data_IF_310377875686
#
_entry.id   IF_310377875686
#
_cell.length_a   1.000
_cell.length_b   1.000
_cell.length_c   1.000
_cell.angle_alpha   90.00
_cell.angle_beta   90.00
_cell.angle_gamma   90.00
#
_symmetry.space_group_name_H-M   'P 1'
#
loop_
_entity.id
_entity.type
_entity.pdbx_description
1 polymer ?
#
# COMPACT_ATOMS: atom_id res chain seq x y z
N UNK A 1 -12.90 2.41 22.55
CA UNK A 1 -13.13 1.70 22.15
C UNK A 1 -11.95 2.14 20.81
N UNK A 2 -10.78 1.58 21.22
CA UNK A 2 -9.65 1.69 19.84
C UNK A 2 -9.65 1.52 18.49
N UNK A 3 -9.63 2.33 17.81
CA UNK A 3 -9.65 1.68 16.21
C UNK A 3 -8.48 0.58 15.98
N UNK A 4 -8.42 -0.95 15.93
CA UNK A 4 -7.50 -1.45 15.77
C UNK A 4 -6.83 -1.26 14.14
N UNK A 5 -5.78 -1.01 14.33
CA UNK A 5 -4.99 -1.02 12.87
C UNK A 5 -5.02 -2.60 12.12
N UNK A 6 -5.78 -2.29 11.28
CA UNK A 6 -5.86 -3.90 10.50
C UNK A 6 -4.53 -4.02 9.98
N UNK A 7 -3.81 -4.99 9.99
CA UNK A 7 -2.55 -5.23 9.40
C UNK A 7 -2.41 -5.49 7.79
N UNK A 8 -1.63 -4.99 7.59
CA UNK A 8 -1.82 -5.02 5.64
C UNK A 8 -1.67 -6.34 5.10
N UNK A 9 -1.33 -7.24 5.97
CA UNK A 9 -1.62 -8.80 5.50
C UNK A 9 -2.78 -8.87 5.60
N UNK A 10 -4.19 -8.85 6.88
CA UNK A 10 -5.01 -8.76 6.84
C UNK A 10 -6.23 -8.10 5.51
N UNK A 11 -5.28 -6.93 5.12
CA UNK A 11 -6.35 -6.58 3.87
C UNK A 11 -5.86 -7.04 2.68
N UNK A 12 -4.43 -7.59 2.59
CA UNK A 12 -4.71 -8.44 1.42
C UNK A 12 -5.14 -9.87 1.76
N UNK A 13 -5.29 -10.43 2.51
CA UNK A 13 -6.57 -11.30 2.76
C UNK A 13 -7.89 -11.86 2.58
N UNK A 14 -8.16 -10.75 3.12
CA UNK A 14 -9.66 -10.35 3.11
C UNK A 14 -9.97 -9.88 1.54
N UNK A 15 -9.10 -9.35 0.29
CA UNK A 15 -9.47 -8.97 -1.00
C UNK A 15 -8.98 -10.37 -1.44
N UNK A 16 -8.00 -11.41 -1.44
CA UNK A 16 -8.38 -12.85 -1.91
C UNK A 16 -9.18 -13.21 -1.64
N UNK A 17 -9.47 -13.38 -0.54
CA UNK A 17 -11.17 -13.92 0.02
C UNK A 17 -12.45 -13.72 -0.98
N UNK A 18 -12.41 -12.55 -1.45
CA UNK A 18 -13.66 -11.83 -2.06
C UNK A 18 -12.92 -12.02 -3.15
N UNK A 19 -12.40 -12.17 -3.97
CA UNK A 19 -12.02 -12.34 -5.47
C UNK A 19 -12.06 -13.35 -6.28
N UNK A 20 -12.29 -14.61 -4.21
CA UNK A 20 -12.44 -15.88 -4.84
C UNK A 20 -13.94 -16.26 -5.18
N UNK A 21 -14.52 -15.92 -5.33
CA UNK A 21 -16.35 -15.84 -6.18
C UNK A 21 -16.62 -15.63 -7.24
N UNK A 22 -15.38 -15.70 -8.39
CA UNK A 22 -15.83 -14.70 -9.73
C UNK A 22 -15.40 -16.23 -10.60
N UNK A 23 -14.90 -17.52 -10.18
CA UNK A 23 -14.67 -18.56 -11.34
C UNK A 23 -15.49 -19.37 -11.90
N UNK A 24 -16.88 -18.66 -12.02
CA UNK A 24 -17.71 -19.29 -13.12
C UNK A 24 -18.35 -18.17 -13.79
N UNK A 25 -17.35 -17.65 -14.89
CA UNK A 25 -17.66 -17.16 -16.02
C UNK A 25 -17.11 -17.96 -17.23
N UNK A 26 -18.22 -18.21 -18.04
CA UNK A 26 -18.41 -19.12 -19.06
C UNK A 26 -17.39 -18.51 -20.14
N UNK A 27 -16.47 -19.26 -20.68
CA UNK A 27 -16.27 -18.65 -22.15
C UNK A 27 -16.72 -17.77 -23.06
N UNK A 28 -16.15 -16.71 -23.33
CA UNK A 28 -15.53 -15.80 -23.92
C UNK A 28 -14.00 -15.43 -24.44
N UNK A 29 -13.20 -15.34 -25.28
CA UNK A 29 -11.65 -15.16 -24.79
C UNK A 29 -11.45 -13.79 -24.74
N UNK A 30 -12.37 -12.58 -24.69
CA UNK A 30 -11.44 -11.63 -23.44
C UNK A 30 -12.58 -12.10 -22.25
N UNK A 31 -12.04 -11.37 -21.32
CA UNK A 31 -12.46 -11.15 -19.74
C UNK A 31 -13.23 -9.97 -19.86
N UNK A 32 -14.74 -10.17 -19.50
CA UNK A 32 -15.87 -9.03 -19.17
C UNK A 32 -15.20 -7.58 -18.88
N UNK A 33 -15.60 -7.08 -18.93
CA UNK A 33 -15.39 -5.44 -18.66
C UNK A 33 -15.36 -5.65 -16.72
N UNK A 34 -15.74 -6.36 -16.60
CA UNK A 34 -15.77 -6.53 -14.86
C UNK A 34 -14.30 -6.72 -14.64
N UNK A 35 -14.19 -7.86 -15.13
CA UNK A 35 -12.93 -8.92 -14.70
C UNK A 35 -11.66 -8.13 -15.15
N UNK A 36 -11.75 -7.26 -16.32
CA UNK A 36 -10.67 -6.03 -16.24
C UNK A 36 -10.55 -5.36 -15.32
N UNK A 37 -11.65 -4.46 -14.87
CA UNK A 37 -11.77 -3.54 -13.55
C UNK A 37 -10.93 -3.89 -12.55
N UNK A 38 -11.45 -5.60 -11.86
CA UNK A 38 -10.78 -6.23 -10.90
C UNK A 38 -9.61 -6.44 -11.09
N UNK A 39 -8.71 -6.85 -12.18
CA UNK A 39 -7.72 -6.97 -12.84
C UNK A 39 -7.05 -5.66 -12.31
N UNK A 40 -7.12 -4.45 -12.72
CA UNK A 40 -6.62 -3.31 -13.25
C UNK A 40 -6.44 -2.43 -11.11
N UNK A 41 -7.49 -3.00 -10.55
CA UNK A 41 -7.89 -2.00 -9.07
C UNK A 41 -6.82 -3.56 -8.41
N UNK A 42 -6.53 -4.71 -8.79
CA UNK A 42 -5.43 -5.79 -7.84
C UNK A 42 -4.00 -4.97 -8.30
N UNK A 43 -3.85 -4.74 -9.81
CA UNK A 43 -2.58 -4.04 -10.32
C UNK A 43 -2.12 -2.52 -8.98
N UNK A 44 -3.38 -1.96 -9.07
CA UNK A 44 -3.02 -0.72 -8.07
C UNK A 44 -2.54 -0.42 -7.20
N UNK A 45 -3.32 -1.49 -6.48
CA UNK A 45 -2.67 -2.18 -5.24
C UNK A 45 -1.65 -2.34 -4.85
N UNK A 46 -1.09 -3.79 -5.65
CA UNK A 46 0.40 -4.13 -5.72
C UNK A 46 1.30 -3.18 -5.73
N UNK A 47 0.83 -2.64 -6.61
CA UNK A 47 1.84 -0.86 -7.10
C UNK A 47 2.59 -0.23 -6.14
N UNK A 48 0.90 0.23 -5.35
CA UNK A 48 1.26 0.86 -3.84
C UNK A 48 1.75 0.30 -3.09
N UNK A 49 1.20 -0.97 -2.86
CA UNK A 49 2.55 -1.94 -1.86
C UNK A 49 4.04 -1.71 -2.12
N UNK A 50 4.07 -1.66 -2.78
CA UNK A 50 5.30 -1.98 -3.95
C UNK A 50 6.17 -0.62 -3.64
N UNK A 51 5.61 0.52 -3.70
CA UNK A 51 6.13 1.84 -3.80
C UNK A 51 6.36 1.68 -2.01
N UNK A 52 5.46 1.87 -1.36
CA UNK A 52 5.33 1.46 0.33
C UNK A 52 7.16 0.84 0.76
N UNK A 53 6.70 -0.84 0.14
CA UNK A 53 8.11 -1.49 0.35
C UNK A 53 9.32 -0.87 0.24
N UNK A 54 9.26 -0.11 -1.06
CA UNK A 54 10.63 0.64 -1.46
C UNK A 54 10.81 2.18 -1.01
N UNK A 55 9.92 2.96 -0.43
CA UNK A 55 9.73 3.91 0.31
C UNK A 55 10.32 3.40 1.73
N UNK A 56 10.06 2.32 2.37
CA UNK A 56 10.35 2.27 3.95
C UNK A 56 11.99 1.37 3.85
N UNK A 57 12.31 1.28 2.48
CA UNK A 57 13.84 0.83 2.32
C UNK A 57 14.56 2.05 2.26
N UNK A 58 14.39 2.85 1.74
CA UNK A 58 15.19 4.36 1.35
C UNK A 58 15.17 4.75 2.81
N UNK A 59 13.84 4.75 3.56
CA UNK A 59 13.70 5.26 4.97
C UNK A 59 14.28 5.08 6.01
N UNK A 60 14.97 3.70 6.02
CA UNK A 60 15.71 2.42 7.09
C UNK A 60 16.99 3.33 6.69
N UNK A 61 17.17 3.09 5.22
CA UNK A 61 18.75 4.00 5.01
C UNK A 61 19.31 5.30 5.58
N UNK A 62 18.35 5.70 5.27
CA UNK A 62 18.34 7.18 5.80
C UNK A 62 18.41 7.80 7.07
N UNK A 63 17.88 6.52 7.93
CA UNK A 63 17.63 6.38 9.56
C UNK A 63 18.99 5.87 10.01
N UNK A 64 19.53 5.24 9.37
CA UNK A 64 20.98 4.46 9.73
C UNK A 64 21.75 5.76 9.31
N UNK A 65 21.87 6.58 8.81
CA UNK A 65 22.87 7.61 8.04
C UNK A 65 22.50 9.05 9.13
N UNK A 66 21.32 9.06 9.62
CA UNK A 66 20.87 9.99 10.46
C UNK A 66 22.09 9.43 11.77
N UNK A 67 21.42 7.91 12.27
CA UNK A 67 22.06 7.12 13.82
C UNK A 67 23.49 7.52 13.56
N UNK A 68 23.99 7.41 12.50
CA UNK A 68 25.46 7.25 12.27
C UNK A 68 26.04 9.26 12.58
N UNK A 69 25.58 9.80 12.15
CA UNK A 69 25.88 11.31 11.92
C UNK A 69 25.71 11.83 13.61
N UNK A 70 24.34 11.31 14.34
CA UNK A 70 24.42 11.58 15.56
C UNK A 70 25.12 11.15 16.24
N UNK A 71 25.89 10.02 16.45
CA UNK A 71 26.72 8.93 17.19
C UNK A 71 28.06 10.00 16.11
N UNK A 72 28.40 10.36 15.50
CA UNK A 72 30.02 10.51 15.25
C UNK A 72 30.38 11.75 15.04
N UNK A 73 29.44 13.01 14.53
CA UNK A 73 29.93 14.71 14.64
C UNK A 73 29.11 15.43 15.42
N UNK A 74 27.79 14.34 16.11
CA UNK A 74 27.09 15.22 17.14
C UNK A 74 26.23 16.34 16.37
N UNK A 75 25.82 16.28 15.03
CA UNK A 75 25.12 17.06 14.51
C UNK A 75 23.62 16.82 14.49
N UNK A 76 22.61 17.15 15.76
CA UNK A 76 21.45 16.91 15.99
C UNK A 76 20.63 17.15 14.87
N UNK A 77 20.75 18.83 14.52
CA UNK A 77 20.10 19.77 13.55
C UNK A 77 19.50 18.38 12.41
N UNK A 78 20.69 18.37 11.45
CA UNK A 78 20.47 18.06 10.23
C UNK A 78 20.10 16.40 10.28
N UNK A 79 20.51 15.61 11.34
CA UNK A 79 20.40 14.05 11.31
C UNK A 79 18.60 13.89 12.05
N UNK A 80 17.93 14.93 13.57
CA UNK A 80 16.86 15.00 13.21
C UNK A 80 15.91 15.49 12.27
N UNK A 81 16.35 16.16 11.39
CA UNK A 81 15.57 16.74 9.80
C UNK A 81 15.50 15.50 9.11
N UNK A 82 16.60 14.97 9.05
CA UNK A 82 16.43 13.35 7.85
C UNK A 82 15.56 12.43 8.76
N UNK A 83 16.00 12.14 9.91
CA UNK A 83 14.62 11.15 10.73
C UNK A 83 12.83 11.95 10.65
N UNK A 84 13.14 12.79 10.36
CA UNK A 84 11.62 12.71 10.15
C UNK A 84 11.16 13.72 9.06
N UNK A 85 11.99 13.40 7.43
CA UNK A 85 11.70 13.12 6.25
C UNK A 85 11.27 11.95 6.16
N UNK A 86 12.33 10.96 7.06
CA UNK A 86 12.30 9.68 6.61
C UNK A 86 10.52 9.14 6.74
N UNK A 87 10.35 9.25 8.57
CA UNK A 87 9.00 9.33 9.02
C UNK A 87 7.91 9.81 7.88
N UNK A 88 8.14 11.10 7.50
CA UNK A 88 6.79 11.76 7.47
C UNK A 88 6.74 10.68 5.49
N UNK A 89 8.00 10.29 4.89
CA UNK A 89 7.41 9.72 3.63
C UNK A 89 6.88 8.30 3.57
N UNK A 90 7.41 7.57 4.80
CA UNK A 90 6.60 6.40 5.16
C UNK A 90 5.39 6.84 5.29
N UNK A 91 4.85 7.55 6.48
CA UNK A 91 3.24 7.95 6.98
C UNK A 91 2.43 8.24 5.42
N UNK A 92 3.16 9.00 4.45
CA UNK A 92 2.31 9.75 3.15
C UNK A 92 2.23 8.38 2.35
N UNK A 93 3.39 7.22 1.97
CA UNK A 93 3.21 6.47 1.72
C UNK A 93 1.92 5.23 1.69
N UNK A 94 1.91 4.36 3.34
CA UNK A 94 0.64 4.65 3.91
C UNK A 94 0.05 4.85 3.60
N UNK A 95 -0.31 5.86 3.84
CA UNK A 95 -1.91 6.89 3.35
C UNK A 95 -2.31 6.50 1.96
N UNK A 96 -1.30 6.53 1.01
CA UNK A 96 -1.22 5.98 -0.40
C UNK A 96 -2.37 5.18 -0.26
N UNK A 97 -1.42 4.00 -0.22
CA UNK A 97 -2.03 2.93 -0.21
C UNK A 97 -3.44 1.93 0.45
N UNK A 98 -3.61 3.09 1.74
CA UNK A 98 -5.05 3.08 1.98
C UNK A 98 -6.22 3.48 1.27
N UNK A 99 -5.69 4.74 0.55
CA UNK A 99 -6.62 5.28 -0.14
C UNK A 99 -6.82 4.36 -1.45
N UNK A 100 -5.76 4.25 -2.21
CA UNK A 100 -5.72 3.19 -3.51
C UNK A 100 -6.37 1.76 -3.29
N UNK A 101 -6.47 1.28 -2.18
CA UNK A 101 -6.88 0.22 -1.78
C UNK A 101 -8.76 0.61 -1.92
N UNK A 102 -9.01 1.42 -0.79
CA UNK A 102 -10.24 2.05 -0.77
C UNK A 102 -11.35 2.22 -1.99
N UNK A 103 -10.53 3.24 -2.74
CA UNK A 103 -10.83 3.40 -4.25
C UNK A 103 -11.08 1.71 -5.06
N UNK A 104 -10.26 0.96 -5.16
CA UNK A 104 -9.86 -0.10 -5.54
C UNK A 104 -11.28 -1.10 -4.91
N UNK A 105 -11.70 -1.40 -3.87
CA UNK A 105 -12.60 -1.60 -3.05
C UNK A 105 -13.94 -1.26 -3.74
N UNK A 106 -13.99 -0.15 -3.32
CA UNK A 106 -15.15 1.12 -3.86
C UNK A 106 -15.61 1.09 -5.90
N UNK A 107 -14.33 0.60 -6.48
CA UNK A 107 -14.87 0.46 -7.92
C UNK A 107 -15.38 -1.23 -7.93
N UNK A 108 -14.44 -2.49 -7.58
CA UNK A 108 -15.47 -3.74 -7.31
C UNK A 108 -16.44 -3.83 -6.87
N UNK A 109 -16.59 -3.06 -6.04
CA UNK A 109 -18.38 -3.10 -5.14
C UNK A 109 -18.99 -2.31 -5.88
N UNK A 110 -19.01 -1.51 -7.02
CA UNK A 110 -19.98 -0.55 -7.53
C UNK A 110 -19.94 -2.05 -8.79
N UNK A 111 -19.29 -2.41 -9.47
CA UNK A 111 -19.10 -3.33 -10.66
C UNK A 111 -20.07 -4.53 -10.16
N UNK A 112 -19.98 -5.02 -9.00
CA UNK A 112 -20.87 -6.11 -8.50
C UNK A 112 -22.43 -5.98 -8.14
N UNK A 113 -22.78 -4.87 -8.13
CA UNK A 113 -24.31 -4.58 -7.94
C UNK A 113 -24.78 -4.08 -9.15
N UNK A 114 -24.18 -4.36 -10.45
CA UNK A 114 -24.73 -4.03 -11.81
C UNK A 114 -25.18 -5.26 -12.49
#
# INVERSE_FOLDING_TARGET
MSPTKTQPDELAAAFHEKVGLAQDLETSAVPGPAVMIEQAAAMAVQDAVAHLRNTQTIANAVLGVAEEMLLRDGDGPQANEAVALAQSAVDSATLNVERISALAAAMIGKNAAG
#
